data_IF_569461196961
#
_entry.id   IF_569461196961
#
_cell.length_a   1.000
_cell.length_b   1.000
_cell.length_c   1.000
_cell.angle_alpha   90.00
_cell.angle_beta   90.00
_cell.angle_gamma   90.00
#
_symmetry.space_group_name_H-M   'P 1'
#
loop_
_entity.id
_entity.type
_entity.pdbx_description
1 polymer ?
#
# COMPACT_ATOMS: atom_id res chain seq x y z
N UNK A 1 -15.38 32.43 -0.60
CA UNK A 1 -14.68 31.37 -1.35
C UNK A 1 -13.56 31.16 -1.12
N UNK A 2 -13.09 29.62 -0.92
CA UNK A 2 -11.94 29.82 -0.63
C UNK A 2 -11.37 28.89 -1.91
N UNK A 3 -10.25 29.60 -2.33
CA UNK A 3 -9.61 29.27 -3.37
C UNK A 3 -8.21 29.16 -3.49
N UNK A 4 -7.52 29.44 -2.28
CA UNK A 4 -5.83 28.94 -2.53
C UNK A 4 -5.69 29.05 -0.60
N UNK A 5 -5.18 28.06 -0.38
CA UNK A 5 -4.72 28.09 0.86
C UNK A 5 -3.67 27.00 1.50
N UNK A 6 -2.53 28.09 1.63
CA UNK A 6 -1.25 27.47 1.23
C UNK A 6 0.13 27.55 2.06
N UNK A 7 0.96 26.88 2.20
CA UNK A 7 1.41 27.13 3.65
C UNK A 7 1.43 27.35 5.20
N UNK A 8 0.00 26.97 5.53
CA UNK A 8 -0.71 26.84 6.59
C UNK A 8 -0.65 26.02 7.32
N UNK A 9 0.08 25.66 9.07
CA UNK A 9 0.58 25.22 9.89
C UNK A 9 -0.66 25.23 10.85
N UNK A 10 -1.20 24.30 11.46
CA UNK A 10 -1.85 24.13 12.59
C UNK A 10 -1.58 22.85 13.48
N UNK A 11 -2.44 22.86 14.98
CA UNK A 11 -2.19 21.25 15.10
C UNK A 11 -2.97 20.62 15.00
N UNK A 12 -4.19 21.04 14.23
CA UNK A 12 -4.98 19.97 13.55
C UNK A 12 -5.80 20.63 12.39
N UNK A 13 -5.72 20.10 11.44
CA UNK A 13 -6.55 21.00 10.32
C UNK A 13 -5.63 22.00 9.69
N UNK A 14 -4.24 21.90 8.92
CA UNK A 14 -3.17 22.39 8.81
C UNK A 14 -4.45 23.97 8.15
N UNK A 15 -4.57 23.46 7.19
CA UNK A 15 -5.57 24.42 6.37
C UNK A 15 -6.86 24.82 7.15
N UNK A 16 -7.65 23.98 7.28
CA UNK A 16 -9.20 24.02 7.79
C UNK A 16 -9.27 22.88 8.89
N UNK A 17 -9.47 23.74 10.14
CA UNK A 17 -9.98 22.60 11.02
C UNK A 17 -11.48 23.33 11.08
N UNK A 18 -12.62 22.40 11.57
CA UNK A 18 -14.27 22.45 11.20
C UNK A 18 -14.85 21.13 12.61
N UNK A 19 -16.02 21.71 13.17
CA UNK A 19 -16.37 20.98 13.50
C UNK A 19 -18.36 21.52 13.67
N UNK A 20 -19.02 20.36 12.69
CA UNK A 20 -20.38 20.95 12.23
C UNK A 20 -21.35 20.63 12.51
N UNK A 21 -22.36 21.25 13.51
CA UNK A 21 -23.33 20.15 13.89
C UNK A 21 -24.81 20.91 13.21
N UNK A 22 -25.87 19.69 13.50
CA UNK A 22 -27.55 20.41 13.14
C UNK A 22 -27.75 21.07 12.09
N UNK A 23 -27.19 20.45 11.04
CA UNK A 23 -27.84 20.60 9.84
C UNK A 23 -26.48 21.24 8.82
N UNK A 24 -25.55 22.22 9.38
CA UNK A 24 -24.53 23.09 9.22
C UNK A 24 -23.80 21.93 7.94
N UNK A 25 -23.50 23.08 7.10
CA UNK A 25 -22.36 22.86 5.50
C UNK A 25 -21.17 23.14 5.26
N UNK A 26 -20.48 22.36 4.67
CA UNK A 26 -18.93 22.66 4.50
C UNK A 26 -18.95 22.58 2.69
N UNK A 27 -18.61 23.85 2.22
CA UNK A 27 -18.66 23.39 0.96
C UNK A 27 -17.57 24.13 0.32
N UNK A 28 -16.45 23.13 -0.29
CA UNK A 28 -14.64 23.31 -0.82
C UNK A 28 -14.72 22.95 -2.12
N UNK A 29 -15.67 24.59 -3.19
CA UNK A 29 -15.53 23.95 -4.72
C UNK A 29 -14.78 25.07 -5.56
N UNK A 30 -14.98 25.46 -6.50
CA UNK A 30 -14.69 25.94 -7.68
C UNK A 30 -13.23 25.76 -7.75
N UNK A 31 -12.04 24.45 -7.96
CA UNK A 31 -10.68 24.83 -7.91
C UNK A 31 -10.28 25.23 -7.01
N UNK A 32 -10.15 25.02 -5.75
CA UNK A 32 -9.68 25.32 -4.55
C UNK A 32 -8.54 24.84 -4.41
N UNK A 33 -7.44 25.03 -4.21
CA UNK A 33 -5.97 24.29 -3.78
C UNK A 33 -5.48 24.86 -2.36
N UNK A 34 -5.00 23.66 -2.02
CA UNK A 34 -4.41 23.30 -0.58
C UNK A 34 -3.18 23.03 -0.89
N UNK A 35 -2.29 23.91 -0.52
CA UNK A 35 -0.68 23.23 -0.69
C UNK A 35 0.16 23.72 0.61
N UNK A 36 0.77 22.82 1.15
CA UNK A 36 1.97 22.53 1.94
C UNK A 36 1.31 22.77 2.90
N UNK A 37 0.14 22.51 3.29
CA UNK A 37 -0.53 22.74 4.93
C UNK A 37 -0.32 21.44 5.49
N UNK A 38 0.13 22.23 6.95
CA UNK A 38 0.80 20.46 7.53
C UNK A 38 0.07 20.73 8.83
N UNK A 39 -0.19 19.46 9.28
CA UNK A 39 -1.04 19.42 10.82
C UNK A 39 0.47 18.89 11.92
N UNK A 40 0.63 19.32 12.71
CA UNK A 40 1.77 19.17 13.07
C UNK A 40 2.05 18.04 14.58
N UNK A 41 0.51 17.74 15.09
CA UNK A 41 -0.10 16.87 15.72
C UNK A 41 -1.06 16.17 15.83
N UNK A 42 -2.11 16.29 15.12
CA UNK A 42 -3.06 16.05 14.76
C UNK A 42 -3.53 15.78 13.50
N UNK A 43 -4.97 15.43 13.50
CA UNK A 43 -5.18 15.09 12.13
C UNK A 43 -5.55 15.89 11.07
N UNK A 44 -5.18 15.92 9.72
CA UNK A 44 -5.89 16.68 8.58
C UNK A 44 -4.65 17.61 7.81
N UNK A 45 -3.78 17.06 7.48
CA UNK A 45 -2.76 18.48 6.97
C UNK A 45 -3.49 19.34 6.14
N UNK A 46 -4.16 19.43 5.09
CA UNK A 46 -5.32 20.23 4.31
C UNK A 46 -6.30 20.96 5.75
N UNK A 47 -7.18 19.68 5.15
CA UNK A 47 -8.70 20.21 6.19
C UNK A 47 -8.65 18.93 7.30
N UNK A 48 -9.23 19.12 8.26
CA UNK A 48 -10.19 18.65 9.30
C UNK A 48 -11.26 18.84 9.83
N UNK A 49 -12.47 17.74 9.19
CA UNK A 49 -13.83 18.47 9.88
C UNK A 49 -14.41 17.14 10.70
N UNK A 50 -15.19 17.63 12.04
CA UNK A 50 -15.82 16.87 12.34
C UNK A 50 -17.17 16.97 12.16
N UNK A 51 -18.01 15.83 11.06
CA UNK A 51 -19.45 16.48 11.06
C UNK A 51 -20.32 15.23 11.52
N UNK A 52 -21.56 16.39 12.04
CA UNK A 52 -22.24 15.04 13.01
C UNK A 52 -23.79 15.76 12.67
N UNK A 53 -25.04 15.09 12.16
CA UNK A 53 -26.25 15.65 11.28
C UNK A 53 -25.87 16.48 10.51
N UNK A 54 -24.71 16.48 9.53
CA UNK A 54 -24.42 17.75 9.34
C UNK A 54 -23.88 17.48 7.47
N UNK A 55 -23.55 17.87 6.78
CA UNK A 55 -22.59 17.65 5.15
C UNK A 55 -21.25 18.14 5.13
N UNK A 56 -20.89 18.02 4.65
CA UNK A 56 -19.46 18.32 3.85
C UNK A 56 -19.23 17.78 2.20
N UNK A 57 -19.20 19.09 1.63
CA UNK A 57 -19.05 18.66 0.13
C UNK A 57 -17.57 19.23 -0.30
N UNK A 58 -16.89 18.39 -0.78
CA UNK A 58 -15.54 18.98 -1.74
C UNK A 58 -15.91 18.50 -2.89
N UNK A 59 -15.20 19.44 -3.98
CA UNK A 59 -15.31 19.43 -5.78
C UNK A 59 -14.72 20.34 -5.76
N UNK A 60 -13.94 19.97 -7.16
CA UNK A 60 -13.31 20.71 -7.94
C UNK A 60 -11.98 20.89 -7.20
N UNK A 61 -11.60 20.01 -6.57
CA UNK A 61 -10.13 20.54 -5.04
C UNK A 61 -9.09 20.08 -5.27
N UNK A 62 -7.97 20.26 -5.27
CA UNK A 62 -6.78 19.83 -5.41
C UNK A 62 -5.91 20.13 -3.89
N UNK A 63 -5.49 19.00 -3.65
CA UNK A 63 -4.71 18.91 -2.17
C UNK A 63 -2.98 18.63 -2.88
N UNK A 64 -2.05 19.32 -2.35
CA UNK A 64 -1.03 19.27 -2.72
C UNK A 64 0.35 19.45 -1.75
N UNK A 65 1.26 18.48 -1.59
CA UNK A 65 2.12 18.48 -0.36
C UNK A 65 1.55 18.48 0.93
N UNK A 66 0.48 18.16 1.07
CA UNK A 66 -0.09 18.20 2.62
C UNK A 66 0.05 17.22 3.46
N UNK A 67 0.96 17.31 4.61
CA UNK A 67 0.93 16.60 5.57
C UNK A 67 0.32 16.50 6.98
N UNK A 68 0.30 15.59 7.92
CA UNK A 68 -0.21 15.48 9.31
C UNK A 68 1.33 14.42 9.54
N UNK A 69 1.33 15.05 11.12
CA UNK A 69 2.50 14.52 11.41
C UNK A 69 2.22 13.17 12.84
N UNK A 70 2.38 12.30 13.16
CA UNK A 70 2.21 11.50 13.91
C UNK A 70 1.78 11.76 15.44
N UNK A 71 1.03 12.04 16.05
CA UNK A 71 -0.06 10.86 15.89
C UNK A 71 -1.06 10.76 14.89
N UNK A 72 -1.31 12.16 13.90
CA UNK A 72 -1.84 12.54 13.06
C UNK A 72 -2.32 11.54 11.75
N UNK A 73 -3.60 11.57 11.51
CA UNK A 73 -4.27 10.32 10.01
C UNK A 73 -4.35 11.97 9.05
N UNK A 74 -4.89 11.47 7.83
CA UNK A 74 -4.97 12.16 6.84
C UNK A 74 -4.00 13.19 6.07
N UNK A 75 -3.12 13.05 5.75
CA UNK A 75 -2.08 14.16 5.41
C UNK A 75 -2.41 14.86 4.48
N UNK A 76 -3.55 14.49 3.41
CA UNK A 76 -4.31 15.63 3.00
C UNK A 76 -5.33 15.96 3.38
N UNK A 77 -6.58 15.17 3.96
CA UNK A 77 -7.71 15.58 4.56
C UNK A 77 -8.42 14.03 5.51
N UNK A 78 -8.30 14.47 6.99
CA UNK A 78 -8.90 14.11 7.94
C UNK A 78 -10.66 14.35 8.11
N UNK A 79 -11.70 13.12 7.97
CA UNK A 79 -13.20 13.26 8.51
C UNK A 79 -13.66 12.45 9.62
N UNK A 80 -14.35 13.00 10.49
CA UNK A 80 -14.94 12.04 10.85
C UNK A 80 -16.79 11.90 10.43
N UNK A 81 -17.18 11.79 10.66
CA UNK A 81 -18.63 10.76 9.85
C UNK A 81 -19.79 11.11 11.05
N UNK A 82 -19.90 11.48 11.50
CA UNK A 82 -21.26 10.92 13.03
C UNK A 82 -22.31 10.92 12.07
N UNK A 83 -22.89 10.46 12.81
CA UNK A 83 -24.78 9.81 12.13
C UNK A 83 -25.55 10.60 11.69
N UNK A 84 -26.22 10.53 10.42
CA UNK A 84 -27.04 11.26 9.32
C UNK A 84 -26.21 11.97 9.19
N UNK A 85 -24.73 11.98 8.67
CA UNK A 85 -24.06 13.15 8.14
C UNK A 85 -23.91 12.83 6.77
N UNK A 86 -23.45 13.47 5.86
CA UNK A 86 -23.00 13.87 4.25
C UNK A 86 -21.44 13.72 4.08
N UNK A 87 -20.61 12.88 3.41
CA UNK A 87 -19.25 13.07 2.69
C UNK A 87 -19.56 13.10 1.07
N UNK A 88 -19.06 13.85 0.51
CA UNK A 88 -19.10 13.89 -0.87
C UNK A 88 -17.85 14.55 -0.89
N UNK A 89 -17.18 13.72 -1.51
CA UNK A 89 -15.85 14.42 -2.37
C UNK A 89 -15.65 13.74 -3.94
N UNK A 90 -15.45 15.00 -4.83
CA UNK A 90 -16.04 14.82 -6.56
C UNK A 90 -14.70 15.46 -7.01
N UNK A 91 -14.18 14.69 -7.97
CA UNK A 91 -13.54 15.31 -9.16
C UNK A 91 -12.06 16.27 -8.41
N UNK A 92 -11.48 15.81 -7.71
CA UNK A 92 -10.34 16.00 -6.56
C UNK A 92 -8.98 15.34 -6.25
N UNK A 93 -8.00 15.64 -6.61
CA UNK A 93 -6.99 15.42 -6.89
C UNK A 93 -5.94 15.53 -5.49
N UNK A 94 -5.02 14.73 -5.42
CA UNK A 94 -3.96 14.71 -4.14
C UNK A 94 -2.76 14.12 -4.64
N UNK A 95 -2.08 15.15 -4.43
CA UNK A 95 -0.47 14.94 -4.96
C UNK A 95 0.78 15.19 -3.82
N UNK A 96 1.12 14.15 -3.59
CA UNK A 96 2.32 14.12 -2.13
C UNK A 96 1.52 14.26 -1.15
N UNK A 97 0.55 13.62 -0.84
CA UNK A 97 0.20 13.85 0.28
C UNK A 97 0.28 12.57 1.10
N UNK A 98 1.03 13.34 2.64
CA UNK A 98 1.61 12.41 3.81
C UNK A 98 1.10 12.28 4.73
N UNK A 99 1.33 11.28 5.22
CA UNK A 99 1.61 11.35 7.25
C UNK A 99 3.24 10.94 7.23
N UNK A 100 3.41 11.85 8.68
CA UNK A 100 5.09 11.60 8.66
C UNK A 100 4.87 11.41 9.69
N UNK A 101 6.22 10.18 9.53
CA UNK A 101 6.38 9.56 11.39
C UNK A 101 7.37 10.31 12.11
N UNK A 102 6.88 9.87 13.37
CA UNK A 102 7.33 10.57 14.64
C UNK A 102 8.04 9.65 15.67
N UNK A 103 8.96 9.65 15.98
CA UNK A 103 9.83 8.67 16.71
C UNK A 103 9.39 9.59 18.16
N UNK A 104 9.09 9.87 18.66
CA UNK A 104 8.31 10.06 19.86
C UNK A 104 6.98 10.06 20.31
N UNK A 105 6.18 9.52 19.21
CA UNK A 105 4.70 9.06 19.48
C UNK A 105 4.31 8.38 17.96
N UNK A 106 4.48 7.40 18.01
CA UNK A 106 4.21 6.42 16.97
C UNK A 106 2.91 5.76 16.69
N UNK A 107 1.96 6.44 18.02
CA UNK A 107 0.85 6.19 17.22
C UNK A 107 0.30 6.42 15.78
N UNK A 108 -0.83 6.08 15.50
CA UNK A 108 -1.67 6.47 14.07
C UNK A 108 -1.03 6.26 12.57
N UNK A 109 -1.18 7.50 11.85
CA UNK A 109 -0.66 7.82 10.86
C UNK A 109 -0.76 7.14 9.69
N UNK A 110 -2.31 7.17 9.32
CA UNK A 110 -2.93 6.25 8.59
C UNK A 110 -3.63 7.48 7.15
N UNK A 111 -3.77 6.91 6.35
CA UNK A 111 -4.49 7.58 5.13
C UNK A 111 -3.31 8.70 5.01
N UNK A 112 -2.98 8.63 3.84
CA UNK A 112 -1.57 9.55 3.09
C UNK A 112 -2.28 10.73 2.27
N UNK A 113 -3.57 10.18 1.16
CA UNK A 113 -4.42 11.47 1.22
C UNK A 113 -5.42 11.94 2.16
N UNK A 114 -6.18 10.66 2.29
CA UNK A 114 -7.72 10.92 2.90
C UNK A 114 -7.58 9.74 4.01
N UNK A 115 -8.01 10.19 5.27
CA UNK A 115 -8.76 9.42 6.74
C UNK A 115 -9.92 9.70 6.72
N UNK A 116 -10.58 8.78 7.00
CA UNK A 116 -11.93 9.06 7.68
C UNK A 116 -12.35 8.11 8.25
N UNK A 117 -12.85 8.49 9.50
CA UNK A 117 -13.53 7.41 10.45
C UNK A 117 -15.38 7.82 10.30
N UNK A 118 -15.82 6.78 10.36
CA UNK A 118 -17.43 6.46 9.82
C UNK A 118 -18.33 6.15 10.65
N UNK A 119 -19.31 6.34 11.62
CA UNK A 119 -20.17 5.87 12.13
C UNK A 119 -21.36 4.95 11.80
N UNK A 120 -21.47 5.27 10.32
CA UNK A 120 -22.67 5.09 9.27
C UNK A 120 -22.11 3.49 9.43
N UNK A 121 -23.18 2.58 10.10
CA UNK A 121 -22.81 1.43 9.61
C UNK A 121 -23.24 0.75 7.75
N UNK A 122 -22.28 0.00 7.96
CA UNK A 122 -22.43 -0.58 6.43
C UNK A 122 -23.59 -0.76 5.48
N UNK A 123 -24.79 -1.46 6.28
CA UNK A 123 -25.85 -1.80 5.82
C UNK A 123 -26.73 -0.61 5.67
N UNK A 124 -26.70 0.69 6.07
CA UNK A 124 -27.18 2.16 6.00
C UNK A 124 -26.17 3.10 4.68
N UNK A 125 -24.65 2.45 4.21
CA UNK A 125 -24.21 3.21 3.84
C UNK A 125 -24.41 3.46 2.19
N UNK A 126 -24.45 4.79 1.41
CA UNK A 126 -25.16 4.30 0.15
C UNK A 126 -24.51 6.07 -0.67
N UNK A 127 -24.70 6.36 -1.91
CA UNK A 127 -24.76 7.52 -2.53
C UNK A 127 -25.02 8.92 -1.94
N UNK A 128 -25.86 8.68 -0.85
CA UNK A 128 -26.45 10.02 -0.42
C UNK A 128 -25.65 10.12 1.03
N UNK A 129 -24.78 9.31 1.45
CA UNK A 129 -24.34 9.69 2.66
C UNK A 129 -22.60 9.56 2.24
N UNK A 130 -22.16 8.54 1.79
CA UNK A 130 -20.74 9.03 1.57
C UNK A 130 -20.79 8.75 0.00
N UNK A 131 -19.92 9.37 -0.86
CA UNK A 131 -19.62 9.66 -2.04
C UNK A 131 -18.37 9.85 -2.46
N UNK A 132 -17.32 9.28 -3.09
CA UNK A 132 -16.31 9.41 -2.85
C UNK A 132 -15.55 9.44 -4.77
N UNK A 133 -15.85 10.36 -5.53
CA UNK A 133 -15.83 10.17 -7.09
C UNK A 133 -14.52 10.57 -7.94
N UNK A 134 -14.21 10.30 -8.77
CA UNK A 134 -13.08 10.34 -9.46
C UNK A 134 -12.37 11.34 -8.97
N UNK A 135 -11.62 10.58 -8.34
CA UNK A 135 -10.27 11.21 -7.36
C UNK A 135 -9.17 10.88 -8.33
N UNK A 136 -8.33 11.16 -8.16
CA UNK A 136 -7.03 11.43 -8.28
C UNK A 136 -5.86 11.54 -7.38
N UNK A 137 -5.07 10.17 -6.88
CA UNK A 137 -3.96 10.17 -6.36
C UNK A 137 -3.22 10.03 -7.03
N UNK A 138 -1.67 10.81 -6.53
CA UNK A 138 -0.47 10.65 -6.94
C UNK A 138 0.73 10.94 -5.83
N UNK A 139 1.11 10.08 -5.93
CA UNK A 139 2.93 9.90 -4.81
C UNK A 139 2.17 10.14 -3.49
N UNK A 140 0.75 9.93 -2.76
CA UNK A 140 0.27 9.89 -1.42
C UNK A 140 0.96 8.89 -0.95
N UNK A 141 1.61 9.16 0.54
CA UNK A 141 2.08 7.88 1.03
C UNK A 141 1.77 8.09 2.88
N UNK A 142 0.83 6.89 3.45
CA UNK A 142 1.56 6.81 4.91
C UNK A 142 1.87 5.99 5.58
N UNK A 143 2.27 6.31 7.31
CA UNK A 143 3.47 5.86 8.10
C UNK A 143 2.89 4.12 7.84
N UNK A 144 4.36 3.20 7.76
CA UNK A 144 3.79 1.99 7.47
C UNK A 144 3.28 1.62 5.93
N UNK A 145 2.75 2.48 5.44
CA UNK A 145 1.59 2.50 3.96
C UNK A 145 0.34 1.84 4.52
N UNK A 146 -0.24 2.38 5.22
CA UNK A 146 -1.70 2.00 6.17
C UNK A 146 -2.29 3.04 5.74
N UNK A 147 -2.90 2.92 4.38
CA UNK A 147 -4.05 3.77 3.72
C UNK A 147 -3.15 4.68 2.86
N UNK A 148 -2.20 4.24 2.45
CA UNK A 148 -1.64 5.76 1.18
C UNK A 148 -2.19 6.81 0.51
N UNK A 149 -3.36 5.93 -0.27
CA UNK A 149 -4.09 7.14 -0.59
C UNK A 149 -5.66 7.21 0.37
N UNK A 150 -6.20 5.87 0.87
CA UNK A 150 -7.44 6.10 1.87
C UNK A 150 -7.11 5.15 2.71
N UNK A 151 -7.93 5.95 4.03
CA UNK A 151 -8.00 4.79 4.85
C UNK A 151 -9.13 5.11 5.70
N UNK A 152 -10.08 4.24 5.84
CA UNK A 152 -11.29 4.29 6.44
C UNK A 152 -11.55 3.30 7.96
N UNK A 153 -11.78 4.13 9.06
CA UNK A 153 -12.27 3.45 10.46
C UNK A 153 -13.48 3.07 10.80
N UNK A 154 -13.71 2.09 10.55
CA UNK A 154 -15.33 2.02 10.48
C UNK A 154 -16.26 0.74 11.68
N UNK A 155 -17.15 0.59 11.80
CA UNK A 155 -17.79 -0.30 12.58
C UNK A 155 -17.33 -1.89 11.89
N UNK A 156 -17.78 -1.94 11.16
CA UNK A 156 -17.04 -3.15 10.43
C UNK A 156 -16.02 -3.10 8.79
N UNK A 157 -15.04 -3.10 9.27
CA UNK A 157 -13.96 -2.97 8.17
C UNK A 157 -14.29 -3.67 6.71
N UNK A 158 -14.71 -4.67 6.79
CA UNK A 158 -15.05 -6.00 5.72
C UNK A 158 -16.46 -5.55 5.12
N UNK A 159 -17.19 -5.22 6.20
CA UNK A 159 -18.92 -4.99 5.14
C UNK A 159 -18.87 -3.63 4.93
N UNK A 160 -18.12 -2.70 5.19
CA UNK A 160 -17.84 -1.34 4.72
C UNK A 160 -16.99 -1.21 3.37
N UNK A 161 -16.60 -2.15 2.85
CA UNK A 161 -15.82 -2.09 1.84
C UNK A 161 -16.68 -3.38 0.46
N UNK A 162 -17.14 -3.90 1.17
CA UNK A 162 -18.16 -4.38 0.29
C UNK A 162 -19.62 -3.75 -0.30
N UNK A 163 -19.61 -2.41 0.94
CA UNK A 163 -21.33 -1.24 1.06
C UNK A 163 -20.59 -0.30 -0.23
N UNK A 164 -19.01 -0.55 -0.17
CA UNK A 164 -18.72 1.06 -1.14
C UNK A 164 -18.45 -0.13 -2.60
N UNK A 165 -17.94 -1.25 -2.47
CA UNK A 165 -17.88 -1.05 -3.70
C UNK A 165 -19.26 -1.59 -4.63
N UNK A 166 -20.00 -2.36 -4.23
CA UNK A 166 -21.68 -2.28 -4.21
C UNK A 166 -22.53 -1.33 -4.81
N UNK A 167 -22.33 -0.29 -4.38
CA UNK A 167 -23.09 1.15 -4.14
C UNK A 167 -21.82 2.03 -5.46
N UNK A 168 -20.26 1.19 -5.86
CA UNK A 168 -19.76 1.76 -6.11
C UNK A 168 -19.24 3.45 -5.63
N UNK A 169 -19.58 3.22 -4.30
CA UNK A 169 -19.00 4.40 -3.95
C UNK A 169 -17.18 5.86 -3.80
N UNK A 170 -16.18 4.70 -4.50
CA UNK A 170 -15.19 5.12 -4.22
C UNK A 170 -15.50 4.84 -6.09
N UNK A 171 -14.29 6.17 -6.81
CA UNK A 171 -13.55 6.37 -7.81
C UNK A 171 -12.52 6.55 -7.78
N UNK A 172 -11.72 6.37 -8.36
CA UNK A 172 -10.68 6.71 -9.21
C UNK A 172 -10.27 6.96 -10.38
N UNK A 173 -9.92 8.03 -11.08
CA UNK A 173 -9.38 8.51 -12.71
C UNK A 173 -8.91 7.11 -13.60
N UNK A 174 -8.65 6.82 -13.97
CA UNK A 174 -7.69 6.17 -14.66
C UNK A 174 -7.64 4.30 -14.27
N UNK A 175 -8.57 4.50 -13.46
CA UNK A 175 -8.46 2.31 -12.67
C UNK A 175 -10.23 2.32 -12.67
N UNK A 176 -9.99 0.66 -13.89
CA UNK A 176 -11.01 0.02 -13.57
C UNK A 176 -11.23 -1.29 -12.77
N UNK A 177 -10.40 -1.60 -11.99
CA UNK A 177 -10.31 -2.72 -11.42
C UNK A 177 -10.28 -2.05 -9.96
N UNK A 178 -10.29 -1.15 -9.50
CA UNK A 178 -10.05 -0.67 -8.18
C UNK A 178 -9.95 -1.98 -7.31
N UNK A 179 -10.94 -1.95 -7.34
CA UNK A 179 -11.80 -3.18 -6.06
C UNK A 179 -10.99 -4.70 -6.17
N UNK A 180 -10.55 -4.56 -7.20
CA UNK A 180 -9.93 -6.23 -7.22
C UNK A 180 -8.59 -6.22 -7.81
N UNK A 181 -7.98 -5.44 -8.09
CA UNK A 181 -6.58 -5.26 -8.05
C UNK A 181 -5.82 -5.16 -6.74
N UNK A 182 -5.08 -6.41 -6.25
CA UNK A 182 -3.78 -6.63 -5.08
C UNK A 182 -2.74 -5.15 -5.24
N UNK A 183 -2.39 -4.61 -6.57
CA UNK A 183 -1.67 -3.88 -6.26
C UNK A 183 -2.05 -2.68 -5.75
N UNK A 184 -3.13 -2.60 -5.15
CA UNK A 184 -3.59 -1.35 -4.64
C UNK A 184 -4.02 -1.30 -3.28
N UNK A 185 -3.66 -2.54 -2.42
CA UNK A 185 -4.25 -3.41 -1.33
C UNK A 185 -3.48 -2.22 0.07
N UNK A 186 -2.73 -1.60 -0.46
CA UNK A 186 -1.73 -0.84 0.88
C UNK A 186 -2.16 0.70 0.56
N UNK A 187 -3.23 0.83 -0.81
CA UNK A 187 -3.51 2.36 -1.17
C UNK A 187 -5.02 2.78 -0.46
N UNK A 188 -5.60 1.44 -0.12
CA UNK A 188 -6.76 1.58 0.03
C UNK A 188 -7.02 0.53 1.29
N UNK A 189 -7.03 1.28 2.88
CA UNK A 189 -6.96 0.30 3.75
C UNK A 189 -8.03 0.70 4.84
N UNK A 190 -8.35 -0.23 5.87
CA UNK A 190 -9.58 0.16 6.85
C UNK A 190 -9.11 -0.05 8.25
N UNK A 191 -10.16 -0.30 9.56
CA UNK A 191 -9.78 -0.68 10.28
C UNK A 191 -11.39 -0.80 11.25
N UNK A 192 -11.62 -1.89 12.03
CA UNK A 192 -12.18 -1.78 12.95
C UNK A 192 -12.45 -1.46 14.17
N UNK A 193 -13.07 -0.19 14.46
CA UNK A 193 -13.33 0.54 15.46
C UNK A 193 -12.60 -0.17 16.62
N UNK A 194 -13.76 -1.49 17.32
CA UNK A 194 -13.25 -2.32 18.05
C UNK A 194 -11.88 -2.67 18.29
N UNK A 195 -10.81 -2.51 17.51
CA UNK A 195 -9.35 -3.22 17.23
C UNK A 195 -8.21 -1.34 17.04
N UNK A 196 -8.66 -0.82 16.95
CA UNK A 196 -7.94 0.92 17.03
C UNK A 196 -7.15 0.53 18.08
N UNK A 197 -7.24 0.64 19.51
CA UNK A 197 -6.30 0.16 20.29
C UNK A 197 -5.77 1.61 20.73
N UNK A 198 -4.44 2.17 20.78
CA UNK A 198 -3.68 3.09 20.92
C UNK A 198 -3.58 3.68 19.62
N UNK A 199 -3.87 2.96 18.57
CA UNK A 199 -3.31 3.05 16.78
C UNK A 199 -1.82 2.60 16.70
N UNK A 200 -1.30 1.89 17.46
CA UNK A 200 0.26 1.10 17.40
C UNK A 200 0.06 -0.03 16.66
N UNK A 201 -1.00 -0.53 16.79
CA UNK A 201 -1.14 -1.94 16.25
C UNK A 201 -1.30 -2.25 15.34
N UNK A 202 -0.26 -2.71 13.92
CA UNK A 202 -0.32 -2.62 12.67
C UNK A 202 -1.27 -3.79 11.85
N UNK A 203 -1.13 -4.57 12.79
CA UNK A 203 -1.81 -6.12 11.84
C UNK A 203 -3.48 -5.90 11.81
N UNK A 204 -3.93 -5.21 12.42
CA UNK A 204 -5.09 -4.73 12.20
C UNK A 204 -5.85 -4.24 11.18
N UNK A 205 -4.94 -3.52 10.68
CA UNK A 205 -5.25 -2.56 9.36
C UNK A 205 -5.16 -3.22 8.60
N UNK A 206 -6.44 -3.73 7.75
CA UNK A 206 -6.49 -4.91 6.57
C UNK A 206 -7.35 -4.00 5.16
N UNK A 207 -6.83 -4.48 4.10
CA UNK A 207 -7.32 -3.85 3.06
C UNK A 207 -8.76 -3.66 2.87
N UNK A 208 -9.49 -2.45 2.36
CA UNK A 208 -10.38 -2.61 2.51
C UNK A 208 -11.61 -3.60 1.19
N UNK A 209 -10.65 -3.65 0.45
CA UNK A 209 -11.43 -4.53 -0.91
C UNK A 209 -10.70 -5.97 -0.91
N UNK A 210 -10.15 -6.26 -0.23
CA UNK A 210 -9.01 -7.90 -0.13
C UNK A 210 -9.83 -8.83 -0.66
N UNK A 211 -11.44 -8.72 -0.26
CA UNK A 211 -12.36 -10.08 0.22
C UNK A 211 -12.51 -10.72 -1.64
N UNK A 212 -12.25 -10.24 -2.96
CA UNK A 212 -12.47 -10.85 -3.75
C UNK A 212 -11.37 -11.98 -3.71
N UNK A 213 -10.06 -11.60 -3.47
CA UNK A 213 -8.93 -12.63 -3.56
C UNK A 213 -9.64 -13.82 -2.34
N UNK A 214 -10.48 -13.71 -1.39
CA UNK A 214 -11.26 -14.26 -0.26
C UNK A 214 -12.39 -15.23 -1.17
N UNK A 215 -13.08 -14.68 -2.57
CA UNK A 215 -14.61 -15.59 -2.98
C UNK A 215 -13.81 -16.30 -3.86
N UNK A 216 -14.35 -17.66 -3.51
CA UNK A 216 -14.92 -18.67 -4.70
C UNK A 216 -15.13 -18.25 -5.96
N UNK A 217 -14.92 -18.11 -7.29
CA UNK A 217 -16.04 -18.32 -8.44
C UNK A 217 -16.49 -19.51 -8.47
N UNK A 218 -17.55 -19.29 -8.68
CA UNK A 218 -18.79 -20.40 -9.42
C UNK A 218 -18.99 -19.78 -10.70
N UNK A 219 -18.70 -19.01 -11.24
CA UNK A 219 -18.41 -19.07 -13.23
C UNK A 219 -17.16 -18.14 -13.22
N UNK A 220 -16.94 -18.05 -14.57
CA UNK A 220 -15.70 -17.34 -15.42
C UNK A 220 -16.12 -15.93 -14.59
N UNK A 221 -15.09 -15.14 -13.60
CA UNK A 221 -14.92 -13.89 -13.06
C UNK A 221 -16.11 -13.80 -12.03
N UNK A 222 -16.95 -14.44 -11.74
CA UNK A 222 -18.16 -14.42 -11.15
C UNK A 222 -18.15 -15.17 -9.41
N UNK A 223 -18.36 -14.29 -8.49
CA UNK A 223 -18.48 -12.47 -8.30
C UNK A 223 -17.16 -11.56 -9.34
N UNK A 224 -17.42 -10.98 -9.56
CA UNK A 224 -16.32 -10.25 -10.43
C UNK A 224 -15.20 -10.31 -9.27
N UNK A 225 -14.02 -10.66 -9.94
CA UNK A 225 -12.48 -10.83 -9.10
C UNK A 225 -12.62 -11.91 -8.22
N UNK A 226 -13.13 -12.58 -8.25
CA UNK A 226 -13.20 -14.09 -7.59
C UNK A 226 -12.11 -14.69 -7.60
N UNK A 227 -11.29 -15.52 -6.92
CA UNK A 227 -10.30 -16.39 -7.78
C UNK A 227 -10.89 -17.60 -7.88
N UNK A 228 -10.60 -18.43 -8.80
CA UNK A 228 -11.22 -19.95 -9.36
C UNK A 228 -11.17 -20.46 -8.52
N UNK A 229 -11.67 -21.62 -8.69
CA UNK A 229 -10.80 -23.35 -8.55
C UNK A 229 -9.75 -24.02 -8.55
N UNK A 230 -8.96 -24.55 -8.08
CA UNK A 230 -7.88 -25.05 -8.73
C UNK A 230 -8.28 -26.20 -9.65
N UNK A 231 -8.02 -26.48 -10.56
CA UNK A 231 -7.94 -27.35 -11.65
C UNK A 231 -6.78 -28.59 -11.93
N UNK A 232 -5.72 -27.63 -11.44
CA UNK A 232 -4.21 -28.25 -11.48
C UNK A 232 -4.10 -29.65 -10.56
N UNK A 233 -3.56 -30.34 -10.83
CA UNK A 233 -3.32 -31.69 -10.02
C UNK A 233 -2.23 -31.41 -8.49
N UNK A 234 -2.64 -31.90 -7.64
CA UNK A 234 -1.83 -31.33 -6.00
C UNK A 234 -0.75 -31.62 -6.42
N UNK A 235 -0.04 -32.52 -6.84
CA UNK A 235 1.65 -32.49 -6.90
C UNK A 235 2.23 -31.73 -8.11
N UNK A 236 1.51 -30.71 -8.52
CA UNK A 236 2.06 -29.54 -9.30
C UNK A 236 2.36 -28.38 -8.55
N UNK A 237 2.75 -27.27 -9.54
CA UNK A 237 3.51 -25.92 -8.61
C UNK A 237 2.49 -24.96 -9.18
N UNK A 238 1.94 -24.21 -9.29
CA UNK A 238 1.60 -23.08 -10.02
C UNK A 238 2.55 -21.87 -10.14
N UNK A 239 2.65 -21.06 -11.35
CA UNK A 239 3.38 -20.21 -11.51
C UNK A 239 3.09 -18.73 -10.68
N UNK A 240 1.82 -18.40 -10.49
CA UNK A 240 1.32 -17.37 -9.70
C UNK A 240 1.05 -17.90 -8.71
N UNK A 241 1.35 -17.47 -7.44
CA UNK A 241 1.22 -18.01 -6.10
C UNK A 241 -0.22 -17.32 -5.83
N UNK A 242 -1.54 -17.69 -5.14
CA UNK A 242 -2.65 -17.51 -4.73
C UNK A 242 -3.17 -17.54 -5.70
N UNK A 243 -3.45 -17.78 -7.42
CA UNK A 243 -3.92 -17.57 -8.48
C UNK A 243 -5.11 -18.62 -8.15
N UNK A 244 -5.54 -19.63 -7.65
CA UNK A 244 -6.67 -20.34 -7.42
C UNK A 244 -6.81 -20.85 -5.72
N UNK A 245 -7.90 -21.20 -5.60
CA UNK A 245 -8.23 -21.82 -4.34
C UNK A 245 -8.26 -22.79 -4.76
N UNK A 246 -7.41 -23.35 -3.40
CA UNK A 246 -7.42 -25.20 -3.14
C UNK A 246 -8.66 -25.86 -2.92
N UNK A 247 -9.07 -26.92 -3.08
CA UNK A 247 -9.99 -27.82 -2.83
C UNK A 247 -9.68 -29.13 -2.89
N UNK A 248 -10.95 -30.34 -2.62
CA UNK A 248 -10.58 -31.50 -1.72
C UNK A 248 -9.79 -32.11 -3.32
N UNK A 249 -10.19 -32.16 -4.41
CA UNK A 249 -9.81 -32.38 -5.72
C UNK A 249 -8.17 -31.67 -6.04
N UNK A 250 -7.92 -30.69 -6.22
CA UNK A 250 -6.67 -30.26 -6.53
C UNK A 250 -6.49 -28.86 -5.41
N UNK A 251 -5.17 -28.92 -5.13
CA UNK A 251 -4.41 -28.15 -4.10
C UNK A 251 -2.77 -28.55 -4.17
N UNK A 252 -2.68 -27.63 -5.57
CA UNK A 252 -0.87 -27.65 -5.78
C UNK A 252 -0.19 -26.82 -4.75
N UNK A 253 1.12 -27.10 -4.94
CA UNK A 253 1.85 -25.78 -4.01
C UNK A 253 1.74 -24.64 -5.10
N UNK A 254 1.34 -23.45 -4.26
CA UNK A 254 1.06 -22.47 -4.19
C UNK A 254 -0.11 -21.82 -4.36
N UNK A 255 -1.03 -23.18 -4.29
CA UNK A 255 -2.67 -22.41 -4.32
C UNK A 255 -3.07 -21.97 -3.15
N UNK A 256 -4.10 -21.22 -2.87
CA UNK A 256 -4.56 -20.56 -2.15
C UNK A 256 -5.53 -21.45 -1.17
N UNK A 257 -5.24 -21.51 0.29
CA UNK A 257 -5.98 -22.32 0.85
C UNK A 257 -7.73 -21.54 1.82
N UNK A 258 -8.58 -22.50 1.88
CA UNK A 258 -9.28 -21.66 2.64
C UNK A 258 -9.02 -21.90 4.22
N UNK A 259 -9.79 -20.51 4.61
CA UNK A 259 -9.61 -20.33 6.71
C UNK A 259 -10.35 -21.15 6.82
N UNK A 260 -11.57 -21.82 6.44
CA UNK A 260 -12.38 -22.31 7.10
C UNK A 260 -11.98 -24.14 7.35
N UNK A 261 -11.54 -24.10 8.22
CA UNK A 261 -11.00 -25.24 8.89
C UNK A 261 -11.79 -26.65 8.33
N UNK A 262 -13.38 -26.59 8.08
CA UNK A 262 -14.35 -27.39 7.73
C UNK A 262 -14.23 -27.76 6.22
N UNK A 263 -13.56 -26.76 5.25
CA UNK A 263 -13.57 -27.06 3.85
C UNK A 263 -11.71 -27.22 3.85
N UNK A 264 -11.21 -27.52 4.77
CA UNK A 264 -9.81 -28.50 4.64
C UNK A 264 -9.81 -29.92 4.82
N UNK A 265 -10.71 -30.82 4.92
CA UNK A 265 -10.97 -31.91 5.14
C UNK A 265 -10.78 -32.48 3.86
N UNK A 266 -9.98 -33.49 3.81
CA UNK A 266 -9.59 -34.50 2.30
C UNK A 266 -8.45 -33.69 2.31
N UNK A 267 -7.82 -32.10 2.33
CA UNK A 267 -6.48 -31.91 1.61
C UNK A 267 -5.23 -32.25 2.50
N UNK A 268 -4.88 -33.11 2.11
CA UNK A 268 -3.20 -33.46 2.51
C UNK A 268 -2.49 -32.20 3.76
N UNK A 269 -2.45 -32.57 4.79
CA UNK A 269 -1.83 -31.69 5.71
C UNK A 269 -0.58 -32.13 5.32
N UNK A 270 0.45 -31.51 4.79
CA UNK A 270 1.75 -32.18 5.09
C UNK A 270 2.12 -31.18 6.65
N UNK A 271 1.95 -32.16 7.04
CA UNK A 271 2.46 -32.56 8.72
C UNK A 271 4.09 -32.58 8.93
N UNK A 272 4.58 -31.31 8.41
CA UNK A 272 6.30 -31.58 8.33
C UNK A 272 6.40 -31.48 9.49
N UNK A 273 6.36 -33.11 10.65
CA UNK A 273 6.88 -33.28 12.00
C UNK A 273 8.09 -32.72 12.14
N UNK A 274 8.12 -31.57 12.56
CA UNK A 274 9.55 -31.03 12.87
C UNK A 274 10.07 -32.01 14.45
N UNK A 275 11.69 -32.42 13.48
CA UNK A 275 12.43 -33.45 14.55
C UNK A 275 12.17 -32.31 16.25
N UNK A 276 11.85 -33.15 16.81
CA UNK A 276 12.14 -32.91 18.50
C UNK A 276 12.66 -33.86 19.09
N UNK A 277 13.43 -32.82 20.14
CA UNK A 277 14.51 -32.86 21.44
C UNK A 277 13.73 -34.08 22.53
N UNK A 278 14.60 -34.94 23.39
CA UNK A 278 14.21 -35.77 24.28
C UNK A 278 13.24 -34.81 25.50
N UNK A 279 12.85 -33.53 25.59
CA UNK A 279 12.41 -32.65 26.05
C UNK A 279 11.35 -32.48 25.37
N UNK A 280 11.11 -32.46 24.17
CA UNK A 280 9.84 -32.23 23.33
C UNK A 280 9.79 -31.05 22.43
N UNK A 281 10.71 -29.95 22.51
CA UNK A 281 11.28 -28.81 22.31
C UNK A 281 11.57 -29.35 20.54
N UNK A 282 10.88 -28.31 19.81
CA UNK A 282 11.10 -28.35 17.89
C UNK A 282 13.10 -27.95 17.92
N UNK A 283 13.51 -28.83 17.11
CA UNK A 283 15.10 -28.74 16.51
C UNK A 283 14.98 -27.77 15.88
N UNK A 284 16.00 -26.99 16.02
CA UNK A 284 15.82 -25.88 14.59
C UNK A 284 17.40 -25.32 14.68
N UNK A 285 17.31 -25.19 13.14
CA UNK A 285 17.10 -25.16 12.38
C UNK A 285 16.62 -26.44 11.29
N UNK A 286 15.10 -26.91 10.74
CA UNK A 286 15.23 -27.90 10.02
C UNK A 286 16.42 -28.36 8.91
N UNK A 287 17.10 -29.49 8.72
CA UNK A 287 17.73 -30.18 8.02
C UNK A 287 17.53 -29.78 6.57
N UNK A 288 16.35 -29.10 6.21
CA UNK A 288 16.34 -28.36 4.89
C UNK A 288 16.22 -26.68 5.02
N UNK A 289 15.98 -26.45 6.45
CA UNK A 289 15.54 -24.88 6.17
C UNK A 289 17.21 -23.87 5.94
N UNK A 290 16.77 -23.01 4.76
CA UNK A 290 17.94 -22.00 4.76
C UNK A 290 18.37 -21.51 5.88
N UNK A 291 19.81 -21.65 6.35
CA UNK A 291 20.11 -21.76 8.03
C UNK A 291 20.61 -19.82 7.42
N UNK A 292 19.65 -18.72 8.08
CA UNK A 292 20.65 -17.56 8.20
C UNK A 292 20.49 -17.59 10.12
N UNK A 293 21.51 -16.93 10.78
CA UNK A 293 22.22 -15.84 9.64
C UNK A 293 23.55 -16.98 9.10
N UNK A 294 24.40 -16.38 8.32
CA UNK A 294 25.80 -16.86 7.61
C UNK A 294 26.69 -16.85 8.45
N UNK A 295 27.01 -18.16 8.94
CA UNK A 295 27.91 -18.47 9.90
C UNK A 295 29.39 -19.13 8.68
N UNK A 296 30.15 -18.27 8.76
CA UNK A 296 31.86 -18.30 7.64
C UNK A 296 32.47 -18.77 8.45
N UNK A 297 32.63 -19.93 8.93
CA UNK A 297 33.84 -20.36 10.18
C UNK A 297 34.97 -19.94 9.67
N UNK A 298 35.71 -19.57 10.44
CA UNK A 298 36.94 -18.76 10.17
C UNK A 298 37.35 -17.61 9.58
N UNK A 299 36.10 -16.89 9.37
CA UNK A 299 36.34 -15.37 9.16
C UNK A 299 35.97 -14.23 10.49
N UNK A 300 36.57 -13.47 11.04
CA UNK A 300 36.54 -12.48 11.96
C UNK A 300 36.48 -11.62 11.26
N UNK A 301 34.95 -10.82 11.10
CA UNK A 301 34.28 -10.23 10.74
C UNK A 301 34.60 -8.85 12.02
N UNK A 302 35.64 -8.08 11.35
CA UNK A 302 36.02 -7.04 12.41
C UNK A 302 34.71 -6.03 12.50
N UNK A 303 34.22 -5.91 11.46
CA UNK A 303 33.00 -4.53 11.33
C UNK A 303 32.31 -4.59 10.40
N UNK A 304 31.11 -4.28 10.53
CA UNK A 304 29.95 -4.68 9.35
C UNK A 304 30.58 -3.87 8.11
N UNK A 305 30.96 -4.65 7.09
CA UNK A 305 31.97 -3.68 6.19
C UNK A 305 30.17 -3.31 5.14
N UNK A 306 29.20 -1.81 4.71
CA UNK A 306 28.38 -1.58 3.83
C UNK A 306 29.06 -1.42 2.72
N UNK A 307 29.09 -2.22 1.53
CA UNK A 307 29.52 -1.46 0.18
C UNK A 307 28.83 -1.11 -0.59
N UNK A 308 28.73 0.08 -1.11
CA UNK A 308 27.57 0.74 -2.47
C UNK A 308 28.56 1.17 -3.31
N UNK A 309 27.63 1.02 -4.53
CA UNK A 309 27.84 1.29 -5.75
C UNK A 309 27.02 2.09 -6.42
N UNK A 310 27.66 2.70 -7.69
CA UNK A 310 26.99 3.61 -8.44
C UNK A 310 27.14 3.58 -10.06
N UNK A 311 26.11 3.60 -10.24
CA UNK A 311 25.83 3.43 -11.72
C UNK A 311 25.60 4.60 -12.49
N UNK A 312 26.37 5.37 -13.67
CA UNK A 312 25.65 6.45 -14.40
C UNK A 312 25.04 6.03 -15.15
N UNK A 313 24.70 5.07 -16.07
CA UNK A 313 23.56 4.66 -16.81
C UNK A 313 22.66 3.03 -16.55
N UNK A 314 21.58 3.70 -16.28
CA UNK A 314 20.93 2.41 -15.44
C UNK A 314 19.57 2.32 -16.23
N UNK A 315 20.07 2.85 -17.92
CA UNK A 315 18.81 2.52 -18.69
C UNK A 315 18.62 1.16 -19.32
N UNK A 316 19.63 -0.04 -19.10
CA UNK A 316 19.46 -0.90 -19.70
C UNK A 316 18.56 -1.72 -18.79
N UNK A 317 18.78 -1.48 -16.91
CA UNK A 317 18.15 -2.04 -15.71
C UNK A 317 16.37 -1.80 -16.12
N UNK A 318 15.80 -3.19 -16.43
CA UNK A 318 14.32 -3.27 -16.56
C UNK A 318 14.03 -4.65 -15.37
N UNK A 319 13.60 -4.05 -14.42
CA UNK A 319 13.42 -4.90 -13.21
C UNK A 319 11.91 -5.61 -13.19
N UNK A 320 11.18 -4.85 -14.15
CA UNK A 320 9.98 -5.57 -14.54
C UNK A 320 10.04 -6.83 -15.62
N UNK A 321 10.75 -6.66 -16.23
CA UNK A 321 10.86 -8.37 -16.95
C UNK A 321 12.22 -9.19 -16.95
N UNK A 322 13.13 -8.43 -16.61
CA UNK A 322 14.58 -8.96 -15.62
C UNK A 322 14.65 -9.50 -14.58
N UNK A 323 14.66 -10.90 -14.31
CA UNK A 323 15.64 -10.95 -12.71
C UNK A 323 17.39 -10.39 -12.81
N UNK A 324 17.73 -10.13 -11.91
CA UNK A 324 19.00 -9.34 -11.49
C UNK A 324 19.93 -10.34 -10.74
N UNK A 325 21.36 -10.51 -10.67
CA UNK A 325 21.80 -11.17 -9.79
C UNK A 325 22.96 -10.73 -9.76
N UNK A 326 23.85 -10.70 -8.06
CA UNK A 326 25.59 -10.31 -8.02
C UNK A 326 25.94 -11.92 -7.84
N UNK A 327 27.15 -11.73 -8.46
CA UNK A 327 28.65 -12.11 -8.82
C UNK A 327 29.72 -11.57 -7.36
N UNK A 328 30.66 -12.21 -6.71
CA UNK A 328 31.57 -11.70 -6.09
C UNK A 328 32.93 -12.16 -6.29
N UNK A 329 33.94 -11.51 -7.14
CA UNK A 329 34.63 -11.84 -7.33
C UNK A 329 36.34 -10.87 -6.64
N UNK A 330 37.09 -12.06 -6.42
CA UNK A 330 38.52 -11.57 -5.60
C UNK A 330 39.66 -11.27 -6.13
N UNK A 331 39.61 -11.86 -7.62
CA UNK A 331 40.82 -12.14 -8.11
C UNK A 331 40.62 -11.33 -9.98
N UNK A 332 39.48 -11.05 -10.21
CA UNK A 332 38.73 -10.34 -11.52
C UNK A 332 38.40 -11.75 -12.43
N UNK A 333 38.67 -12.95 -12.11
CA UNK A 333 38.35 -14.68 -12.99
C UNK A 333 37.55 -15.11 -12.23
N UNK A 334 37.54 -15.73 -10.80
CA UNK A 334 36.56 -16.50 -10.33
C UNK A 334 35.42 -15.82 -9.94
N UNK A 335 33.96 -15.63 -10.21
CA UNK A 335 33.04 -15.28 -10.10
C UNK A 335 32.02 -16.13 -9.12
N UNK A 336 31.63 -15.98 -7.95
CA UNK A 336 30.93 -17.02 -7.22
C UNK A 336 29.81 -16.20 -6.55
N UNK A 337 28.44 -16.87 -6.17
CA UNK A 337 27.40 -16.30 -5.85
C UNK A 337 27.24 -17.26 -4.23
N UNK A 338 25.85 -17.34 -4.59
CA UNK A 338 25.03 -17.82 -3.43
C UNK A 338 25.95 -19.40 -2.90
N UNK A 339 26.18 -19.66 -1.55
CA UNK A 339 27.06 -20.41 -0.56
C UNK A 339 28.39 -20.07 -1.26
N UNK A 340 28.62 -19.67 -2.52
CA UNK A 340 30.14 -19.58 -2.98
C UNK A 340 30.77 -20.57 -3.95
N UNK A 341 29.52 -20.76 -4.64
CA UNK A 341 29.34 -21.47 -5.88
C UNK A 341 29.25 -20.51 -6.92
N UNK A 342 30.02 -21.20 -8.01
CA UNK A 342 30.47 -20.21 -9.39
C UNK A 342 28.89 -20.54 -10.22
N UNK A 343 29.14 -19.29 -10.75
CA UNK A 343 27.51 -19.49 -11.48
C UNK A 343 26.11 -19.15 -11.18
N UNK A 344 26.31 -19.38 -9.45
CA UNK A 344 25.41 -19.64 -8.41
C UNK A 344 24.75 -17.56 -8.45
N UNK A 345 24.46 -16.76 -8.88
CA UNK A 345 24.35 -15.43 -8.35
C UNK A 345 22.89 -15.12 -7.41
N UNK A 346 23.48 -14.29 -6.23
CA UNK A 346 22.82 -14.17 -5.86
C UNK A 346 21.13 -13.20 -6.07
N UNK A 347 20.52 -13.39 -5.86
CA UNK A 347 19.19 -12.58 -6.81
C UNK A 347 19.05 -10.90 -5.76
N UNK A 348 18.75 -10.05 -6.97
CA UNK A 348 18.72 -8.77 -6.03
C UNK A 348 17.53 -7.82 -6.32
N UNK A 349 16.60 -8.00 -5.35
CA UNK A 349 15.94 -7.06 -5.51
C UNK A 349 15.68 -5.61 -5.32
N UNK A 350 15.48 -4.56 -6.84
CA UNK A 350 15.52 -3.65 -6.99
C UNK A 350 14.16 -2.80 -6.69
N UNK A 351 14.06 -2.14 -5.67
CA UNK A 351 13.48 -0.93 -5.26
C UNK A 351 13.47 0.47 -6.16
N UNK A 352 12.72 1.34 -6.83
CA UNK A 352 13.21 2.55 -7.39
C UNK A 352 12.52 3.55 -6.42
N UNK A 353 13.84 4.35 -5.79
CA UNK A 353 13.29 5.13 -4.72
C UNK A 353 12.78 6.54 -5.13
N UNK A 354 13.38 7.15 -6.64
CA UNK A 354 12.78 8.13 -7.06
C UNK A 354 12.53 8.23 -8.48
N UNK A 355 12.02 8.49 -9.68
CA UNK A 355 11.76 8.32 -11.06
C UNK A 355 11.31 7.27 -11.70
N UNK A 356 9.89 7.43 -12.55
CA UNK A 356 9.24 6.06 -13.14
C UNK A 356 10.48 6.07 -14.35
N UNK A 357 10.15 4.85 -14.05
CA UNK A 357 10.68 3.78 -15.63
C UNK A 357 10.06 4.22 -16.93
N UNK A 358 10.48 5.29 -16.94
CA UNK A 358 9.71 5.73 -18.17
C UNK A 358 10.69 5.51 -19.65
N UNK A 359 11.55 5.04 -19.63
CA UNK A 359 12.24 5.36 -20.83
C UNK A 359 12.60 4.34 -21.70
N UNK A 360 11.30 3.38 -21.57
CA UNK A 360 11.24 2.32 -22.80
C UNK A 360 9.74 2.48 -23.38
N UNK A 361 8.85 3.73 -23.20
CA UNK A 361 8.26 3.54 -24.95
C UNK A 361 8.98 4.31 -25.64
N UNK A 362 8.71 3.13 -26.78
CA UNK A 362 9.58 3.47 -28.26
C UNK A 362 9.14 4.91 -28.75
N UNK A 363 10.54 5.94 -28.19
CA UNK A 363 10.54 6.98 -29.41
C UNK A 363 10.40 6.59 -31.23
N UNK A 364 8.99 6.60 -31.63
CA UNK A 364 8.84 6.30 -33.18
C UNK A 364 9.44 7.77 -33.33
N UNK A 365 10.63 8.20 -33.78
CA UNK A 365 11.45 9.25 -34.40
C UNK A 365 10.18 9.91 -35.45
N UNK A 366 9.81 10.86 -34.56
CA UNK A 366 9.33 12.44 -35.96
C UNK A 366 10.62 13.35 -35.73
N UNK A 367 11.68 12.85 -36.88
CA UNK A 367 12.61 13.49 -36.52
C UNK A 367 12.31 15.36 -36.81
N UNK A 368 12.42 16.21 -36.69
CA UNK A 368 12.83 17.68 -36.98
C UNK A 368 13.76 18.18 -35.86
N UNK A 369 15.46 19.40 -36.40
CA UNK A 369 16.74 19.27 -35.60
C UNK A 369 16.26 20.16 -34.64
N UNK A 370 17.76 19.70 -34.29
CA UNK A 370 18.80 20.38 -32.99
C UNK A 370 18.87 21.81 -32.78
N UNK A 371 18.55 22.62 -31.97
CA UNK A 371 19.07 23.68 -31.13
C UNK A 371 20.15 23.64 -30.23
N UNK A 372 21.34 23.67 -30.04
CA UNK A 372 22.08 23.21 -29.52
C UNK A 372 22.28 24.75 -28.61
N UNK A 373 22.31 24.11 -27.07
CA UNK A 373 22.74 24.79 -25.93
C UNK A 373 23.54 24.07 -25.09
N UNK A 374 24.53 23.60 -24.78
CA UNK A 374 25.13 23.06 -23.21
C UNK A 374 25.06 23.63 -21.93
N UNK A 375 24.72 23.15 -21.09
CA UNK A 375 24.65 22.87 -19.77
C UNK A 375 24.37 22.00 -18.93
N UNK A 376 25.87 21.74 -18.09
CA UNK A 376 25.94 20.48 -17.13
C UNK A 376 25.57 20.88 -15.92
N UNK A 377 24.68 19.94 -15.52
CA UNK A 377 24.85 20.04 -14.05
C UNK A 377 24.63 18.50 -13.31
N UNK A 378 25.75 18.15 -12.73
CA UNK A 378 26.03 16.92 -11.77
C UNK A 378 25.00 16.16 -10.98
N UNK A 379 24.43 15.21 -10.96
CA UNK A 379 24.42 14.27 -10.35
C UNK A 379 23.66 14.27 -8.95
N UNK A 380 22.34 13.79 -9.31
CA UNK A 380 21.30 13.41 -8.31
C UNK A 380 21.77 12.55 -8.11
N UNK A 381 22.22 11.56 -5.88
CA UNK A 381 22.54 10.01 -6.19
C UNK A 381 21.66 9.50 -5.40
N UNK A 382 20.82 8.80 -5.60
CA UNK A 382 20.49 7.86 -4.85
C UNK A 382 20.89 7.10 -4.11
N UNK A 383 20.22 6.43 -3.20
CA UNK A 383 21.04 5.81 -1.85
C UNK A 383 20.28 4.30 -1.29
N UNK A 384 20.28 3.28 -2.46
CA UNK A 384 19.39 2.07 -1.76
C UNK A 384 19.62 1.70 -0.78
N UNK A 385 19.17 1.37 0.30
CA UNK A 385 18.96 1.02 1.72
C UNK A 385 18.22 -0.81 1.50
N UNK A 386 19.26 -1.33 2.08
CA UNK A 386 18.52 -2.95 2.09
C UNK A 386 17.94 -3.35 3.38
N UNK A 387 16.89 -3.73 3.80
CA UNK A 387 16.53 -4.21 5.20
C UNK A 387 17.51 -5.19 5.72
N UNK A 388 17.19 -4.94 7.28
CA UNK A 388 17.76 -5.76 7.64
C UNK A 388 16.59 -7.35 8.39
#
# INVERSE_FOLDING_TARGET
MIKEVDYCKAQTGGGIYSNVNGGGQINVKNQSTFTECQSISGNGGGIYSNIVYSSLYIQDASFERCSSIQPGNGGGIALIQGISSIISITNSSFINCETISNSSDQRFGWGGAIFIQTQIEADNLNETNLLLRDLSFTGSSAVNSIGNNIHIQSIDTYATGEAIEYGNLLSVNGTVDLYYNSSYLYDYMGIDESKVEDGTTIDNNIPLFSFHALKTCISYNIPKGCTPLCTIDSNSTIELQDSCFCNQDSHPTNCRCPVDSSQLEGIPTEVQVLPRDEDGYIIWPPENATKLPLFIDNVYIESKQKASFQMNDATWLDSRKKWYGMLISADNETFVGKDGNEDEAIRIDVFVEEGEQFVNFNKNQTSEPLDDSDETDPGKSGRFQFPI
#
